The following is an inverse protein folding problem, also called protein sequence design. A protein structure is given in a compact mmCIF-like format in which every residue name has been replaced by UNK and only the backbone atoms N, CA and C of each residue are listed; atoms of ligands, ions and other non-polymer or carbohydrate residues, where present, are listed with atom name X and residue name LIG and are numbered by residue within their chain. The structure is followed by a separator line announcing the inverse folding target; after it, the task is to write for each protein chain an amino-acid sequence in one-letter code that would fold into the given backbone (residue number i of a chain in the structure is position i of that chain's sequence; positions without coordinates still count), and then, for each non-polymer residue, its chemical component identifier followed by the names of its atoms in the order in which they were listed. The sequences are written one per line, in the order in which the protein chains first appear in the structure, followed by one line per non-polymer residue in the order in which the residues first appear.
data_IF_597553796207
#
_entry.id   IF_597553796207
#
_cell.length_a   1.000
_cell.length_b   1.000
_cell.length_c   1.000
_cell.angle_alpha   90.00
_cell.angle_beta   90.00
_cell.angle_gamma   90.00
#
_symmetry.space_group_name_H-M   'P 1'
#
loop_
_entity.id
_entity.type
_entity.pdbx_description
1 polymer ?
#
# COMPACT_ATOMS: atom_id res chain seq x y z
N UNK A 1 13.95 14.68 4.30
CA UNK A 1 12.72 15.17 3.94
C UNK A 1 11.81 14.57 5.06
N UNK A 2 11.32 14.90 5.62
CA UNK A 2 10.02 14.03 6.69
C UNK A 2 9.00 13.44 5.99
N UNK A 3 8.78 12.13 7.27
CA UNK A 3 7.67 11.49 6.30
C UNK A 3 6.49 10.91 7.14
N UNK A 4 5.34 11.82 6.69
CA UNK A 4 4.36 11.71 7.83
C UNK A 4 3.71 10.49 7.56
N UNK A 5 3.65 9.26 8.83
CA UNK A 5 2.46 8.47 7.80
C UNK A 5 1.60 8.44 8.97
N UNK A 6 0.44 8.21 8.64
CA UNK A 6 -0.94 7.79 9.35
C UNK A 6 -2.01 7.21 9.27
N UNK A 7 -2.06 6.38 10.58
CA UNK A 7 -3.14 5.16 10.29
C UNK A 7 -4.64 6.15 10.14
N UNK A 8 -5.52 5.39 9.25
CA UNK A 8 -6.89 6.19 8.68
C UNK A 8 -6.64 7.75 8.50
N UNK A 9 -5.43 7.95 7.76
CA UNK A 9 -5.16 9.29 7.27
C UNK A 9 -6.13 9.44 6.07
N UNK A 10 -6.50 10.63 5.74
CA UNK A 10 -7.81 11.38 4.90
C UNK A 10 -7.07 11.18 3.67
N UNK A 11 -7.76 11.22 2.61
CA UNK A 11 -7.66 10.77 1.45
C UNK A 11 -8.36 12.02 0.53
N UNK A 12 -7.62 12.43 -0.52
CA UNK A 12 -8.86 13.19 -1.28
C UNK A 12 -8.42 12.31 -2.76
N UNK A 13 -9.82 12.28 -3.71
CA UNK A 13 -10.22 11.38 -4.52
C UNK A 13 -8.77 11.41 -5.65
N UNK A 14 -8.01 12.69 -6.23
CA UNK A 14 -7.63 12.76 -7.24
C UNK A 14 -6.12 12.43 -6.98
N UNK A 15 -5.55 12.59 -5.80
CA UNK A 15 -4.00 12.35 -5.03
C UNK A 15 -4.03 10.93 -5.25
N UNK A 16 -5.25 10.18 -4.63
CA UNK A 16 -5.18 8.34 -4.68
C UNK A 16 -4.82 8.10 -6.06
N UNK A 17 -6.05 8.82 -7.44
CA UNK A 17 -6.15 8.51 -8.55
C UNK A 17 -4.51 8.17 -9.27
N UNK A 18 -3.84 10.08 -8.96
CA UNK A 18 -2.71 10.19 -9.50
C UNK A 18 -1.60 8.84 -9.18
N UNK A 19 -1.08 8.75 -7.67
CA UNK A 19 -0.44 7.95 -7.35
C UNK A 19 -0.49 6.67 -7.75
N UNK A 20 -1.76 6.04 -7.98
CA UNK A 20 -2.39 4.52 -8.81
C UNK A 20 -1.85 4.44 -10.09
N UNK A 21 -2.30 5.76 -10.75
CA UNK A 21 -1.71 5.75 -12.13
C UNK A 21 0.10 5.86 -12.21
N UNK A 22 0.53 7.03 -11.65
CA UNK A 22 2.12 6.94 -11.73
C UNK A 22 2.45 5.47 -11.53
N UNK A 23 2.25 4.55 -10.71
CA UNK A 23 1.73 2.53 -10.43
C UNK A 23 1.59 1.80 -11.53
N UNK A 24 1.15 2.90 -12.92
CA UNK A 24 0.46 1.52 -13.49
C UNK A 24 -0.75 0.72 -12.99
N UNK A 25 -1.23 0.94 -12.32
CA UNK A 25 -2.67 0.22 -11.51
C UNK A 25 -3.64 0.37 -12.54
N UNK A 26 -4.07 -0.71 -12.65
CA UNK A 26 -5.27 -0.56 -13.32
C UNK A 26 -6.61 -0.52 -12.37
N UNK A 27 -6.36 -0.28 -11.42
CA UNK A 27 -7.71 0.04 -10.49
C UNK A 27 -7.90 1.87 -10.69
N UNK A 28 -6.77 2.49 -11.13
CA UNK A 28 -7.11 3.83 -11.28
C UNK A 28 -8.44 4.39 -12.40
N UNK A 29 -8.19 3.13 -13.47
CA UNK A 29 -9.47 3.00 -14.53
C UNK A 29 -11.24 2.75 -13.36
N UNK A 30 -10.74 2.50 -11.96
CA UNK A 30 -12.05 2.36 -11.59
C UNK A 30 -12.55 3.30 -10.32
N UNK A 31 -12.31 4.58 -10.35
CA UNK A 31 -12.00 5.12 -9.49
C UNK A 31 -12.65 5.17 -8.65
N UNK A 32 -14.10 5.38 -8.56
CA UNK A 32 -15.09 4.97 -7.78
C UNK A 32 -15.22 3.86 -6.26
N UNK A 33 -14.58 2.28 -7.26
CA UNK A 33 -14.49 1.42 -6.89
C UNK A 33 -13.13 1.45 -6.30
N UNK A 34 -12.27 2.14 -6.55
CA UNK A 34 -10.71 2.07 -5.26
C UNK A 34 -11.21 2.72 -4.50
N UNK A 35 -11.99 3.99 -4.31
CA UNK A 35 -11.87 4.82 -3.30
C UNK A 35 -12.79 4.66 -2.29
N UNK A 36 -13.48 3.71 -2.66
CA UNK A 36 -14.85 2.59 -2.17
C UNK A 36 -14.33 1.34 -0.77
N UNK A 37 -13.26 1.22 -1.48
CA UNK A 37 -12.04 0.13 -1.52
C UNK A 37 -11.17 0.62 -0.36
N UNK A 38 -10.47 1.76 -0.40
CA UNK A 38 -9.78 2.12 0.20
C UNK A 38 -10.35 3.21 1.29
N UNK A 39 -11.43 3.66 1.41
CA UNK A 39 -12.36 3.68 2.69
C UNK A 39 -13.07 3.32 2.94
N UNK A 40 -13.28 1.98 2.77
CA UNK A 40 -13.70 0.68 3.61
C UNK A 40 -13.14 -0.02 3.97
N UNK A 41 -11.51 0.51 3.79
CA UNK A 41 -10.95 -1.16 4.43
C UNK A 41 -10.57 -1.03 6.03
N UNK A 42 -10.05 -1.60 6.96
CA UNK A 42 -9.93 -1.90 8.35
C UNK A 42 -9.01 -0.99 8.57
N UNK A 43 -7.95 -1.02 8.24
CA UNK A 43 -6.95 0.02 8.59
C UNK A 43 -6.38 0.90 7.13
N UNK A 44 -6.39 1.83 6.74
CA UNK A 44 -5.88 2.13 5.63
C UNK A 44 -4.53 3.58 6.26
N UNK A 45 -3.16 3.02 5.59
CA UNK A 45 -1.99 3.95 5.92
C UNK A 45 -1.96 4.73 4.61
N UNK A 46 -1.47 6.09 5.25
CA UNK A 46 -0.91 7.28 4.46
C UNK A 46 0.83 7.43 4.79
N UNK A 47 1.09 7.70 3.50
CA UNK A 47 2.56 8.00 3.40
C UNK A 47 2.53 9.89 2.96
N UNK A 48 2.81 11.27 3.56
CA UNK A 48 3.03 12.28 3.39
C UNK A 48 4.09 12.73 3.58
N UNK A 49 4.69 13.42 2.30
CA UNK A 49 5.65 14.76 2.24
C UNK A 49 5.12 16.18 1.84
N UNK A 50 5.54 16.86 3.00
CA UNK A 50 4.70 18.30 2.71
C UNK A 50 3.41 18.68 3.32
N UNK A 51 2.66 17.50 3.08
CA UNK A 51 0.89 17.34 2.72
C UNK A 51 0.74 16.47 1.58
N UNK A 52 1.52 16.27 0.62
CA UNK A 52 1.88 15.50 -0.47
C UNK A 52 1.37 13.96 -0.25
N UNK A 53 0.41 13.40 -0.36
CA UNK A 53 0.60 11.65 -0.66
C UNK A 53 1.56 11.30 -1.92
N UNK A 54 2.27 10.37 -0.61
CA UNK A 54 3.25 9.57 -1.77
C UNK A 54 3.74 8.12 -1.39
N UNK A 55 2.41 7.75 -0.53
CA UNK A 55 2.40 6.49 -0.23
C UNK A 55 1.27 5.89 0.63
N UNK A 56 0.11 4.37 -0.04
CA UNK A 56 -0.69 4.01 0.54
C UNK A 56 -0.75 2.60 0.83
N UNK A 57 -1.32 2.10 1.74
CA UNK A 57 -1.10 0.63 1.98
C UNK A 57 -2.83 0.02 2.83
N UNK A 58 -3.67 -0.82 2.38
CA UNK A 58 -5.14 -0.78 3.07
C UNK A 58 -4.60 -2.58 3.29
N UNK A 59 -5.41 -2.51 4.61
CA UNK A 59 -6.01 -3.93 4.78
C UNK A 59 -7.30 -4.04 4.97
N UNK A 60 -7.73 -5.81 5.13
CA UNK A 60 -8.91 -6.47 5.72
C UNK A 60 -8.71 -7.40 5.70
N UNK A 61 -9.39 -7.20 7.70
CA UNK A 61 -9.11 -7.94 8.65
C UNK A 61 -10.57 -8.74 9.27
N UNK A 62 -10.39 -9.69 9.75
CA UNK A 62 -11.59 -10.18 10.66
C UNK A 62 -11.63 -10.00 11.80
N UNK A 63 -10.80 -8.48 12.18
CA UNK A 63 -11.30 -8.04 13.21
C UNK A 63 -10.48 -8.40 14.71
N UNK A 64 -10.08 -10.06 14.45
CA UNK A 64 -9.57 -10.89 15.53
C UNK A 64 -8.06 -11.38 15.32
N UNK A 65 -8.32 -12.20 14.21
CA UNK A 65 -6.76 -13.13 13.91
C UNK A 65 -5.90 -12.81 12.31
N UNK A 66 -7.60 -12.70 11.64
CA UNK A 66 -6.28 -12.92 10.28
C UNK A 66 -6.94 -11.24 10.07
N UNK A 67 -6.07 -10.95 8.85
CA UNK A 67 -5.73 -9.89 7.76
C UNK A 67 -5.13 -10.27 6.40
N UNK A 68 -5.54 -9.67 5.63
CA UNK A 68 -4.97 -9.69 4.49
C UNK A 68 -5.29 -7.96 4.26
N UNK A 69 -3.87 -7.99 3.19
CA UNK A 69 -2.94 -6.84 2.78
C UNK A 69 -3.35 -6.91 1.22
N UNK A 70 -4.86 -6.48 0.57
CA UNK A 70 -5.07 -6.29 -1.01
C UNK A 70 -4.12 -5.43 -1.50
N UNK A 71 -3.71 -4.16 -1.30
CA UNK A 71 -2.63 -3.53 -1.72
C UNK A 71 -1.51 -3.31 -1.11
N UNK A 72 -0.83 -4.02 -1.16
CA UNK A 72 0.53 -3.87 -0.28
C UNK A 72 1.91 -3.64 -1.46
N UNK A 73 2.73 -2.46 -1.31
CA UNK A 73 4.00 -2.72 -2.02
C UNK A 73 5.21 -3.30 -1.61
N UNK A 74 5.01 -4.61 -1.95
CA UNK A 74 6.21 -5.24 -1.18
C UNK A 74 7.53 -5.12 -2.02
N UNK A 75 8.58 -5.06 -1.74
CA UNK A 75 9.73 -4.53 -2.78
C UNK A 75 10.29 -6.36 -3.26
N UNK A 76 10.28 -6.45 -4.20
CA UNK A 76 10.83 -7.74 -4.99
C UNK A 76 12.54 -7.27 -5.09
N UNK A 77 13.09 -8.37 -4.88
CA UNK A 77 14.71 -8.66 -4.19
C UNK A 77 15.77 -7.28 -4.79
N UNK A 78 15.56 -6.48 -5.82
CA UNK A 78 15.96 -5.60 -6.24
C UNK A 78 15.79 -4.13 -5.61
N UNK A 79 14.75 -3.82 -4.83
CA UNK A 79 14.03 -2.78 -4.40
C UNK A 79 14.37 -2.66 -2.69
N UNK A 80 15.16 -4.31 -2.84
CA UNK A 80 15.24 -3.99 -1.12
C UNK A 80 16.57 -3.03 -0.61
N UNK A 81 17.54 -3.11 -1.64
CA UNK A 81 18.77 -2.04 -1.17
C UNK A 81 18.01 -0.44 -1.04
N UNK A 82 17.04 -0.39 -2.46
CA UNK A 82 16.51 1.02 -2.02
C UNK A 82 15.91 1.07 -0.90
N UNK A 83 15.17 0.32 -0.39
CA UNK A 83 14.31 0.65 0.77
C UNK A 83 16.03 0.87 2.67
N UNK A 84 16.42 -0.11 2.13
CA UNK A 84 17.74 0.48 3.13
C UNK A 84 18.09 1.39 2.85
N UNK A 85 18.55 1.87 1.88
CA UNK A 85 18.88 3.35 1.70
C UNK A 85 18.34 4.28 2.42
N UNK A 86 16.59 4.18 2.43
CA UNK A 86 15.82 5.11 2.76
C UNK A 86 15.54 5.14 4.34
N UNK A 87 16.27 3.92 4.92
CA UNK A 87 16.44 3.82 6.61
C UNK A 87 15.51 2.84 7.11
N UNK A 88 14.53 2.09 5.53
CA UNK A 88 13.78 0.78 6.67
C UNK A 88 14.87 0.13 6.98
N UNK A 89 14.56 -0.56 8.12
CA UNK A 89 15.08 -2.02 8.64
C UNK A 89 13.94 -3.43 8.12
N UNK A 90 14.24 -4.75 8.43
CA UNK A 90 13.70 -6.03 8.46
C UNK A 90 12.96 -6.07 9.39
N UNK A 91 11.58 -5.95 9.87
CA UNK A 91 10.88 -6.56 10.72
C UNK A 91 10.96 -7.92 11.04
N UNK A 92 11.90 -8.56 11.51
CA UNK A 92 11.78 -9.85 12.10
C UNK A 92 12.61 -10.89 11.12
N UNK A 93 12.09 -12.45 10.87
CA UNK A 93 12.72 -13.41 10.11
C UNK A 93 11.33 -13.87 8.89
N UNK A 94 10.63 -13.09 8.61
CA UNK A 94 9.54 -13.65 8.13
C UNK A 94 10.13 -14.19 6.61
N UNK A 95 9.60 -14.97 6.29
CA UNK A 95 10.08 -15.57 4.62
C UNK A 95 8.59 -15.67 4.03
N UNK A 96 8.57 -15.41 2.58
CA UNK A 96 7.32 -15.56 2.09
C UNK A 96 6.90 -16.65 1.40
N UNK A 97 6.33 -18.19 2.07
CA UNK A 97 6.50 -19.13 1.45
C UNK A 97 5.14 -19.58 0.17
N UNK A 98 4.86 -19.11 -0.62
CA UNK A 98 3.92 -18.90 -1.67
C UNK A 98 3.97 -17.59 -2.95
N UNK A 99 4.29 -18.52 -4.02
CA UNK A 99 4.67 -18.17 -5.51
C UNK A 99 3.87 -18.54 -6.09
N UNK A 100 2.91 -17.52 -6.66
CA UNK A 100 1.76 -18.05 -7.32
C UNK A 100 2.65 -17.55 -9.11
N UNK A 101 2.06 -19.04 -9.71
CA UNK A 101 2.59 -18.96 -11.11
C UNK A 101 1.36 -18.29 -11.94
N UNK A 102 1.26 -17.39 -11.86
CA UNK A 102 0.53 -16.39 -13.08
C UNK A 102 -1.09 -16.60 -13.54
N UNK A 103 -1.91 -17.98 -12.80
CA UNK A 103 -3.20 -18.47 -13.45
C UNK A 103 -3.88 -18.52 -12.19
N UNK A 104 -3.40 -18.53 -10.82
CA UNK A 104 -4.63 -18.54 -10.16
C UNK A 104 -5.50 -17.36 -9.37
N UNK A 105 -7.04 -17.12 -9.81
CA UNK A 105 -7.91 -16.30 -9.35
C UNK A 105 -8.25 -16.48 -7.79
#
# INVERSE_FOLDING_TARGET
MDVKVELNGEIEDAEVVDIYRANEWSSADKPDQLLLALRNSHTLVTARIDGQLIGVGNAISDGHLVVYYPHMLTADGEAIEFYKALGFERAGRTEPMWVYAGTEH
#
